data_IF_075443620225
#
_entry.id   IF_075443620225
#
_cell.length_a   1.000
_cell.length_b   1.000
_cell.length_c   1.000
_cell.angle_alpha   90.00
_cell.angle_beta   90.00
_cell.angle_gamma   90.00
#
_symmetry.space_group_name_H-M   'P 1'
#
loop_
_entity.id
_entity.type
_entity.pdbx_description
1 polymer ?
#
# COMPACT_ATOMS: atom_id res chain seq x y z
N UNK A 1 -30.78 11.92 6.70
CA UNK A 1 -30.39 10.76 5.53
C UNK A 1 -31.72 10.17 5.35
N UNK A 2 -32.16 9.82 3.94
CA UNK A 2 -33.35 9.26 3.46
C UNK A 2 -32.91 8.00 4.22
N UNK A 3 -34.06 6.94 4.19
CA UNK A 3 -34.14 5.92 4.56
C UNK A 3 -33.87 5.35 3.32
N UNK A 4 -32.77 4.88 2.81
CA UNK A 4 -32.71 3.83 1.43
C UNK A 4 -33.60 2.54 2.11
N UNK A 5 -34.75 2.24 1.76
CA UNK A 5 -35.48 1.24 1.84
C UNK A 5 -35.13 -0.23 1.16
N UNK A 6 -35.08 0.43 -0.35
CA UNK A 6 -34.89 -0.66 -1.58
C UNK A 6 -33.27 -1.22 -1.25
N UNK A 7 -32.88 -2.56 -1.44
CA UNK A 7 -32.00 -2.76 -1.77
C UNK A 7 -31.33 -2.16 -3.32
N UNK A 8 -30.28 -1.29 -2.90
CA UNK A 8 -29.67 -1.37 -4.52
C UNK A 8 -28.63 -1.97 -5.17
N UNK A 9 -28.60 -3.00 -6.09
CA UNK A 9 -27.57 -3.49 -6.63
C UNK A 9 -26.77 -2.61 -7.63
N UNK A 10 -25.35 -2.25 -6.99
CA UNK A 10 -24.11 -2.02 -7.79
C UNK A 10 -23.22 -2.51 -7.98
N UNK A 11 -23.02 -2.42 -9.34
CA UNK A 11 -22.08 -3.39 -10.57
C UNK A 11 -20.56 -1.99 -10.91
N UNK A 12 -20.02 -3.05 -11.03
CA UNK A 12 -18.48 -2.30 -11.27
C UNK A 12 -17.87 -1.07 -10.72
N UNK A 13 -18.22 -0.99 -9.34
CA UNK A 13 -18.04 -0.23 -8.44
C UNK A 13 -16.01 -0.29 -8.11
N UNK A 14 -15.49 1.19 -7.93
CA UNK A 14 -14.37 0.71 -7.67
C UNK A 14 -14.06 0.69 -6.04
N UNK A 15 -13.15 0.16 -5.60
CA UNK A 15 -13.25 -0.25 -4.49
C UNK A 15 -12.25 0.56 -3.89
N UNK A 16 -12.46 0.93 -2.18
CA UNK A 16 -12.05 2.23 -2.03
C UNK A 16 -10.69 1.84 -0.80
N UNK A 17 -10.26 0.25 -0.64
CA UNK A 17 -9.57 -0.20 0.61
C UNK A 17 -8.08 -0.18 0.10
N UNK A 18 -7.84 -0.24 -1.15
CA UNK A 18 -6.39 -0.12 -1.06
C UNK A 18 -6.17 0.63 -2.55
N UNK A 19 -4.98 1.29 -2.90
CA UNK A 19 -4.55 1.83 -3.87
C UNK A 19 -4.19 1.16 -5.08
N UNK A 20 -5.30 -0.56 -5.24
CA UNK A 20 -5.23 -0.76 -6.36
C UNK A 20 -6.69 -0.17 -7.09
N UNK A 21 -7.34 0.18 -6.51
CA UNK A 21 -8.71 0.77 -6.95
C UNK A 21 -9.68 -0.13 -7.97
N UNK A 22 -9.69 -1.73 -7.57
CA UNK A 22 -10.26 -2.72 -8.13
C UNK A 22 -11.41 -2.03 -8.45
N UNK A 23 -12.04 -1.87 -9.68
CA UNK A 23 -13.27 -1.42 -10.76
C UNK A 23 -14.35 -2.77 -11.27
N UNK A 24 -14.16 -4.05 -10.95
CA UNK A 24 -15.06 -5.13 -10.91
C UNK A 24 -15.75 -5.98 -9.74
N UNK A 25 -15.87 -4.77 -8.81
CA UNK A 25 -16.43 -5.07 -7.47
C UNK A 25 -18.52 -5.02 -7.94
N UNK A 26 -19.00 -5.72 -7.31
CA UNK A 26 -20.85 -5.69 -7.28
C UNK A 26 -20.76 -5.45 -5.82
N UNK A 27 -21.72 -4.66 -5.19
CA UNK A 27 -22.13 -4.94 -4.32
C UNK A 27 -23.43 -4.60 -4.01
N UNK A 28 -24.78 -5.20 -3.21
CA UNK A 28 -25.77 -4.93 -2.72
C UNK A 28 -25.64 -3.86 -1.65
N UNK A 29 -26.29 -3.06 -1.44
CA UNK A 29 -26.46 -1.85 -0.37
C UNK A 29 -28.32 -2.39 0.35
N UNK A 30 -27.80 -2.57 1.40
CA UNK A 30 -29.09 -2.85 2.14
C UNK A 30 -28.75 -2.66 3.96
N UNK A 31 -29.58 -1.87 4.30
CA UNK A 31 -29.99 -1.34 5.68
C UNK A 31 -28.32 -0.91 5.79
N UNK A 32 -27.69 0.16 5.09
CA UNK A 32 -26.76 0.50 5.33
C UNK A 32 -25.41 0.24 5.11
N UNK A 33 -25.81 -1.52 4.59
CA UNK A 33 -24.40 -1.89 4.72
C UNK A 33 -23.85 -2.74 3.68
N UNK A 34 -22.65 -2.92 2.70
CA UNK A 34 -22.25 -3.39 1.76
C UNK A 34 -22.12 -4.50 1.81
N UNK A 35 -22.72 -5.56 1.06
CA UNK A 35 -22.90 -6.83 0.66
C UNK A 35 -22.23 -7.27 -1.07
N UNK A 36 -20.86 -7.78 -0.45
CA UNK A 36 -20.34 -8.34 -1.44
C UNK A 36 -20.71 -9.50 -2.50
N UNK A 37 -20.71 -9.23 -3.61
CA UNK A 37 -21.13 -10.91 -4.70
C UNK A 37 -20.81 -10.98 -4.85
N UNK A 38 -18.99 -10.55 -5.22
CA UNK A 38 -17.47 -11.32 -6.07
C UNK A 38 -17.04 -12.11 -4.96
N UNK A 39 -16.99 -13.27 -5.12
CA UNK A 39 -15.74 -14.19 -4.86
C UNK A 39 -14.65 -13.33 -4.70
N UNK A 40 -14.19 -12.40 -3.76
CA UNK A 40 -13.08 -11.94 -2.93
C UNK A 40 -12.51 -12.28 -2.29
N UNK A 41 -10.87 -12.61 -2.18
CA UNK A 41 -9.85 -12.87 -1.08
C UNK A 41 -10.11 -12.79 0.27
N UNK A 42 -10.27 -13.82 0.93
CA UNK A 42 -10.71 -13.31 2.15
C UNK A 42 -9.97 -11.85 3.18
N UNK A 43 -9.02 -11.42 2.85
CA UNK A 43 -8.15 -10.27 2.68
C UNK A 43 -8.82 -9.31 2.20
N UNK A 44 -10.07 -9.18 1.26
CA UNK A 44 -10.38 -7.79 0.78
C UNK A 44 -11.34 -7.98 1.26
N UNK A 45 -12.06 -9.45 1.62
CA UNK A 45 -13.99 -9.54 2.03
C UNK A 45 -13.51 -8.80 3.05
N UNK A 46 -12.67 -9.25 4.18
CA UNK A 46 -12.74 -8.72 5.47
C UNK A 46 -12.53 -7.00 5.96
N UNK A 47 -12.18 -6.30 4.76
CA UNK A 47 -11.88 -4.83 4.37
C UNK A 47 -13.41 -4.56 4.70
N UNK A 48 -14.07 -4.81 3.83
CA UNK A 48 -15.78 -4.92 3.48
C UNK A 48 -16.74 -5.64 4.81
N UNK A 49 -15.98 -6.00 5.59
CA UNK A 49 -16.70 -6.65 6.79
C UNK A 49 -16.30 -5.56 8.03
N UNK A 50 -14.94 -5.16 7.86
CA UNK A 50 -14.96 -3.80 8.50
C UNK A 50 -15.13 -2.82 8.73
N UNK A 51 -15.96 -2.54 7.60
CA UNK A 51 -16.42 -1.40 7.20
C UNK A 51 -18.03 -1.38 7.69
N UNK A 52 -18.36 -2.60 7.17
CA UNK A 52 -19.92 -2.86 7.98
C UNK A 52 -20.43 -2.80 9.53
N UNK A 53 -19.33 -2.98 10.01
CA UNK A 53 -19.21 -2.80 11.61
C UNK A 53 -19.43 -1.41 11.66
N UNK A 54 -20.26 -0.66 13.01
CA UNK A 54 -20.32 0.13 13.39
C UNK A 54 -19.20 1.04 14.27
N UNK A 55 -18.23 0.78 13.62
CA UNK A 55 -17.05 1.01 14.58
C UNK A 55 -16.70 2.64 14.86
N UNK A 56 -17.51 3.47 14.08
CA UNK A 56 -17.60 4.81 14.57
C UNK A 56 -18.75 5.35 15.77
N UNK A 57 -19.70 4.66 15.92
CA UNK A 57 -20.36 5.34 17.33
C UNK A 57 -19.57 5.17 18.37
N UNK A 58 -18.34 4.89 19.25
CA UNK A 58 -17.79 4.76 20.14
C UNK A 58 -16.74 5.79 20.40
N UNK A 59 -16.69 7.02 19.25
CA UNK A 59 -15.57 8.17 19.48
C UNK A 59 -15.88 9.00 20.50
N UNK A 60 -16.08 8.88 21.50
CA UNK A 60 -16.36 9.73 22.53
C UNK A 60 -14.98 10.23 22.73
N UNK A 61 -14.76 11.90 22.53
CA UNK A 61 -14.01 12.75 22.65
C UNK A 61 -13.31 12.01 24.47
N UNK A 62 -12.35 12.33 24.96
CA UNK A 62 -11.67 11.95 26.02
C UNK A 62 -10.68 13.07 26.64
N UNK A 63 -10.64 13.76 27.61
CA UNK A 63 -9.70 14.23 28.44
C UNK A 63 -9.21 13.55 29.69
N UNK A 64 -7.95 13.40 29.37
CA UNK A 64 -7.50 12.88 31.02
C UNK A 64 -8.02 11.65 30.94
N UNK A 65 -8.45 10.44 30.08
CA UNK A 65 -9.17 9.26 30.46
C UNK A 65 -10.92 9.22 30.56
N UNK A 66 -11.25 10.84 30.56
CA UNK A 66 -13.08 10.74 30.79
C UNK A 66 -13.67 11.38 29.87
N UNK A 67 -14.43 10.85 29.41
CA UNK A 67 -15.39 11.87 28.29
C UNK A 67 -15.65 12.78 28.28
N UNK A 68 -15.67 12.69 27.10
CA UNK A 68 -15.86 15.18 27.02
C UNK A 68 -16.44 15.23 25.44
N UNK A 69 -17.53 16.37 25.58
CA UNK A 69 -17.90 16.65 24.13
C UNK A 69 -16.58 17.34 23.23
N UNK A 70 -16.96 17.12 21.83
CA UNK A 70 -15.95 17.68 20.78
C UNK A 70 -15.05 19.14 21.31
N UNK A 71 -16.17 19.93 21.87
CA UNK A 71 -16.05 21.54 21.47
C UNK A 71 -14.99 21.66 23.26
N UNK A 72 -15.58 20.77 23.91
CA UNK A 72 -14.35 20.70 25.39
C UNK A 72 -12.82 20.37 25.21
N UNK A 73 -12.71 19.18 24.24
CA UNK A 73 -11.77 18.90 23.63
C UNK A 73 -10.91 19.39 23.10
N UNK A 74 -11.50 20.13 22.23
CA UNK A 74 -10.79 21.62 20.98
C UNK A 74 -10.30 22.53 22.26
N UNK A 75 -10.84 23.01 23.02
CA UNK A 75 -10.92 24.10 23.51
C UNK A 75 -9.60 23.70 24.30
N UNK A 76 -9.93 22.44 25.07
CA UNK A 76 -8.75 21.83 26.25
C UNK A 76 -6.97 21.91 25.28
N UNK A 77 -7.28 20.74 23.84
CA UNK A 77 -6.21 21.17 22.82
C UNK A 77 -5.37 22.53 22.58
N UNK A 78 -6.84 23.70 22.34
CA UNK A 78 -6.37 24.81 21.59
C UNK A 78 -4.79 25.49 23.38
N UNK A 79 -5.74 25.10 24.37
CA UNK A 79 -4.41 25.80 25.59
C UNK A 79 -3.80 24.96 25.81
N UNK A 80 -3.92 23.81 25.42
CA UNK A 80 -2.53 22.87 25.45
C UNK A 80 -1.24 23.83 24.81
N UNK A 81 -1.78 23.94 22.98
CA UNK A 81 -0.75 24.19 22.36
C UNK A 81 -0.23 25.64 22.35
N UNK A 82 -1.08 26.51 23.09
CA UNK A 82 -0.98 27.84 23.43
C UNK A 82 -0.33 28.20 24.69
N UNK A 83 0.31 27.12 25.72
CA UNK A 83 1.02 26.44 26.96
C UNK A 83 2.43 26.05 25.94
N UNK A 84 2.28 25.74 24.85
CA UNK A 84 3.55 24.85 24.89
C UNK A 84 4.89 25.92 24.27
N UNK A 85 5.98 25.66 24.43
CA UNK A 85 7.15 26.01 24.01
C UNK A 85 7.04 25.65 22.34
N UNK A 86 6.87 24.33 22.36
CA UNK A 86 7.22 23.67 20.32
C UNK A 86 6.51 22.51 20.64
N UNK A 87 5.38 22.38 19.25
CA UNK A 87 4.36 21.22 19.02
C UNK A 87 5.14 20.70 17.68
N UNK A 88 4.76 19.02 18.65
CA UNK A 88 5.16 18.27 17.41
C UNK A 88 4.04 17.84 16.85
N UNK A 89 4.09 17.93 15.68
CA UNK A 89 2.90 17.41 14.71
C UNK A 89 3.58 16.25 13.63
N UNK A 90 2.76 15.16 14.33
CA UNK A 90 3.59 13.57 13.26
C UNK A 90 2.60 13.01 12.39
N UNK A 91 2.73 13.37 11.37
CA UNK A 91 1.79 12.76 10.28
C UNK A 91 2.34 11.72 10.12
N UNK A 92 1.20 10.23 10.42
CA UNK A 92 1.28 8.53 10.38
C UNK A 92 1.38 8.33 8.19
N UNK A 93 0.05 9.08 8.28
CA UNK A 93 -0.37 9.08 6.51
C UNK A 93 -1.72 9.59 6.29
N UNK A 94 -1.63 10.37 5.79
CA UNK A 94 -2.32 11.38 4.93
C UNK A 94 -2.34 11.95 3.70
N UNK A 95 -3.71 12.30 2.90
CA UNK A 95 -4.05 12.79 1.88
C UNK A 95 -3.07 14.06 1.83
N UNK A 96 -3.16 14.58 0.47
CA UNK A 96 -2.36 15.88 0.07
C UNK A 96 -2.30 17.02 0.45
N UNK A 97 -4.20 17.19 1.08
CA UNK A 97 -5.02 18.50 1.43
C UNK A 97 -4.45 18.71 2.88
N UNK A 98 -4.89 17.61 3.64
CA UNK A 98 -4.42 17.03 5.35
C UNK A 98 -3.01 17.20 4.94
N UNK A 99 -2.24 17.04 4.70
CA UNK A 99 -0.18 17.57 4.94
C UNK A 99 -0.34 19.03 4.44
N UNK A 100 -0.88 19.64 3.70
CA UNK A 100 -1.30 21.13 2.79
C UNK A 100 -1.32 22.00 4.45
N UNK A 101 -2.64 21.62 5.33
CA UNK A 101 -3.09 21.70 6.23
C UNK A 101 -2.36 21.68 7.54
N UNK A 102 -1.67 20.50 8.04
CA UNK A 102 -0.73 20.05 8.83
C UNK A 102 0.81 21.37 8.46
N UNK A 103 0.77 21.79 7.46
CA UNK A 103 2.06 22.58 7.22
C UNK A 103 1.36 23.72 7.41
N UNK A 104 0.21 24.08 7.11
CA UNK A 104 0.17 25.18 7.41
C UNK A 104 -0.84 25.90 9.33
N UNK A 105 -0.53 24.80 9.46
CA UNK A 105 -1.42 25.04 11.34
C UNK A 105 0.19 24.96 11.67
N UNK A 106 1.24 24.05 11.20
CA UNK A 106 2.36 24.08 11.89
C UNK A 106 3.63 25.80 11.61
N UNK A 107 3.33 26.10 10.76
CA UNK A 107 3.76 27.46 10.41
C UNK A 107 3.17 28.43 11.26
N UNK A 108 1.73 28.51 11.79
CA UNK A 108 0.71 29.41 12.85
C UNK A 108 1.33 29.58 14.25
N UNK A 109 1.51 27.83 14.67
CA UNK A 109 1.71 27.71 16.37
C UNK A 109 3.35 27.33 16.04
N UNK A 110 4.24 27.85 15.46
CA UNK A 110 5.89 27.65 15.61
C UNK A 110 6.27 25.83 15.84
N UNK A 111 4.90 25.07 15.02
CA UNK A 111 5.42 24.23 15.10
C UNK A 111 6.37 22.72 14.66
N UNK A 112 6.35 21.73 14.74
CA UNK A 112 7.77 20.77 13.84
C UNK A 112 6.61 19.78 13.66
N UNK A 113 6.94 19.50 11.72
CA UNK A 113 6.68 18.76 11.70
C UNK A 113 6.61 17.20 11.40
N UNK A 114 6.76 16.24 11.94
CA UNK A 114 7.49 15.24 11.22
C UNK A 114 6.21 13.91 10.49
N UNK A 115 7.11 13.13 10.31
CA UNK A 115 6.40 11.74 9.38
C UNK A 115 6.95 10.66 10.05
N UNK A 116 6.24 9.43 9.84
CA UNK A 116 6.30 8.23 10.24
C UNK A 116 7.97 7.42 9.53
N UNK A 117 7.72 8.03 8.11
CA UNK A 117 8.87 7.54 6.94
C UNK A 117 9.93 8.42 6.70
N UNK A 118 10.23 9.66 7.78
CA UNK A 118 11.01 10.84 7.24
C UNK A 118 12.22 10.44 7.24
N UNK A 119 12.93 9.36 7.76
CA UNK A 119 14.47 8.99 7.63
C UNK A 119 14.34 8.21 6.52
N UNK A 120 13.67 7.31 6.35
CA UNK A 120 13.64 6.61 4.47
C UNK A 120 13.54 7.74 3.60
N UNK A 121 12.53 8.88 3.74
CA UNK A 121 12.17 9.64 2.39
C UNK A 121 13.24 10.69 2.44
N UNK A 122 14.11 11.40 3.03
CA UNK A 122 14.99 12.48 3.19
C UNK A 122 16.26 11.37 2.65
N UNK A 123 16.10 10.49 2.62
CA UNK A 123 17.21 9.14 2.12
C UNK A 123 16.97 8.99 0.49
N UNK A 124 15.93 9.14 0.25
CA UNK A 124 15.04 8.79 -0.98
C UNK A 124 15.42 10.57 -2.00
N UNK A 125 14.98 11.39 -0.86
CA UNK A 125 14.88 12.38 -1.91
C UNK A 125 16.47 12.88 -2.26
N UNK A 126 17.45 12.63 -1.45
CA UNK A 126 18.49 12.70 -2.03
C UNK A 126 19.33 12.29 -2.98
N UNK A 127 18.72 11.33 -2.96
CA UNK A 127 18.72 9.90 -4.28
C UNK A 127 18.21 10.65 -5.67
N UNK A 128 16.85 10.79 -5.40
CA UNK A 128 16.23 11.64 -6.22
C UNK A 128 17.23 12.68 -7.15
N UNK A 129 17.08 13.73 -6.36
CA UNK A 129 17.82 15.21 -6.56
C UNK A 129 19.40 14.69 -7.45
N UNK A 130 19.65 13.34 -7.08
CA UNK A 130 20.99 13.43 -7.44
C UNK A 130 21.29 12.43 -8.81
N UNK A 131 20.29 11.52 -8.86
CA UNK A 131 20.34 10.34 -9.76
C UNK A 131 18.79 10.49 -10.89
N UNK A 132 18.16 11.67 -10.74
CA UNK A 132 17.14 11.60 -11.11
C UNK A 132 16.18 10.38 -10.73
N UNK A 133 14.76 10.16 -11.05
CA UNK A 133 13.82 9.73 -10.95
C UNK A 133 12.68 8.77 -12.01
N UNK A 134 12.84 7.99 -11.81
CA UNK A 134 12.35 6.76 -12.85
C UNK A 134 11.39 6.00 -12.44
N UNK A 135 9.42 5.75 -12.49
CA UNK A 135 8.56 5.37 -12.15
C UNK A 135 7.87 4.87 -13.44
N UNK A 136 6.68 4.19 -13.26
CA UNK A 136 5.91 3.48 -13.77
C UNK A 136 4.60 3.50 -13.42
N UNK A 137 3.72 3.11 -13.87
CA UNK A 137 2.70 2.92 -13.53
C UNK A 137 1.51 1.40 -13.20
N UNK A 138 1.15 1.11 -12.63
CA UNK A 138 0.72 -0.27 -12.83
C UNK A 138 0.18 -0.69 -13.97
N UNK A 139 -0.96 0.20 -15.06
CA UNK A 139 -1.00 -0.22 -15.77
C UNK A 139 -0.06 -0.30 -17.27
N UNK A 140 1.04 0.20 -16.94
CA UNK A 140 2.17 0.01 -17.73
C UNK A 140 3.37 -1.19 -17.38
N UNK A 141 3.04 -1.37 -15.95
CA UNK A 141 3.70 -3.17 -15.69
C UNK A 141 2.64 -4.24 -16.50
N UNK A 142 1.49 -4.04 -16.08
CA UNK A 142 0.27 -4.91 -16.59
C UNK A 142 0.66 -5.69 -17.98
N UNK A 143 0.71 -3.85 -18.96
CA UNK A 143 0.25 -4.24 -20.07
C UNK A 143 2.04 -4.35 -20.98
N UNK A 144 3.18 -3.80 -20.39
CA UNK A 144 4.41 -3.86 -21.01
C UNK A 144 5.31 -4.26 -20.43
N UNK A 145 5.09 -4.74 -19.31
CA UNK A 145 6.82 -5.80 -18.77
C UNK A 145 6.82 -7.05 -19.05
N UNK A 146 7.43 -7.36 -19.22
CA UNK A 146 7.94 -9.08 -19.71
C UNK A 146 8.40 -9.51 -18.64
N UNK A 147 9.33 -8.76 -17.37
CA UNK A 147 10.09 -9.05 -16.88
C UNK A 147 9.66 -8.05 -15.54
N UNK A 148 9.17 -9.39 -14.47
CA UNK A 148 8.91 -8.03 -13.39
C UNK A 148 9.43 -8.96 -12.07
N UNK A 149 10.66 -7.98 -11.36
CA UNK A 149 11.37 -8.30 -10.53
C UNK A 149 10.86 -7.76 -9.08
N UNK A 150 9.95 -8.33 -8.23
CA UNK A 150 9.17 -8.06 -6.41
C UNK A 150 10.32 -7.69 -5.52
N UNK A 151 10.64 -7.34 -5.09
CA UNK A 151 11.83 -7.53 -3.93
C UNK A 151 11.13 -7.26 -2.59
N UNK A 152 10.96 -7.96 -1.90
CA UNK A 152 9.96 -8.48 -0.83
C UNK A 152 8.33 -8.91 -1.27
N UNK A 153 7.89 -9.81 -0.57
CA UNK A 153 6.64 -10.24 -0.71
C UNK A 153 5.78 -9.58 0.22
N UNK A 154 5.90 -8.58 1.16
CA UNK A 154 5.22 -8.01 1.91
C UNK A 154 3.92 -7.14 0.99
N UNK A 155 4.31 -6.43 0.09
CA UNK A 155 3.34 -5.53 -0.90
C UNK A 155 2.44 -6.25 -1.27
N UNK A 156 2.58 -7.85 -1.54
CA UNK A 156 1.50 -8.96 -1.89
C UNK A 156 0.43 -9.04 -1.05
N UNK A 157 0.61 -8.72 0.87
CA UNK A 157 0.08 -8.63 1.81
C UNK A 157 -0.99 -7.62 1.54
N UNK A 158 -0.14 -6.24 1.34
CA UNK A 158 -0.77 -4.61 1.68
C UNK A 158 -1.94 -4.75 0.44
N UNK A 159 -1.16 -5.81 -1.08
CA UNK A 159 -2.73 -5.27 -2.02
C UNK A 159 -2.58 -7.00 -2.64
N UNK A 160 -3.63 -7.82 -2.04
CA UNK A 160 -4.21 -9.04 -2.46
C UNK A 160 -4.27 -9.47 -3.73
N UNK A 161 -4.80 -8.45 -4.36
CA UNK A 161 -5.18 -8.93 -5.93
C UNK A 161 -3.74 -8.12 -6.97
N UNK A 162 -2.96 -7.90 -6.60
CA UNK A 162 -1.94 -7.21 -7.18
C UNK A 162 -1.23 -8.13 -7.90
N UNK A 163 -1.08 -9.36 -7.90
CA UNK A 163 -0.75 -11.05 -8.71
C UNK A 163 -1.89 -10.41 -10.09
N UNK A 164 -2.92 -10.95 -9.58
CA UNK A 164 -3.97 -11.46 -10.68
C UNK A 164 -4.32 -10.23 -11.23
N UNK A 165 -3.95 -8.92 -10.79
CA UNK A 165 -4.74 -7.41 -11.76
C UNK A 165 -3.50 -7.16 -12.33
N UNK A 166 -2.29 -7.38 -12.19
CA UNK A 166 -1.25 -6.65 -12.66
C UNK A 166 -0.33 -7.12 -13.15
N UNK A 167 0.81 -7.83 -11.90
CA UNK A 167 1.53 -9.18 -12.03
C UNK A 167 1.62 -10.22 -13.40
N UNK A 168 0.64 -10.71 -12.90
CA UNK A 168 0.38 -12.06 -13.68
C UNK A 168 -1.47 -12.12 -14.15
N UNK A 169 -1.76 -10.94 -15.10
CA UNK A 169 -2.81 -10.46 -15.50
C UNK A 169 -3.54 -11.58 -16.86
N UNK A 170 -4.38 -11.92 -16.41
CA UNK A 170 -4.97 -13.02 -18.45
C UNK A 170 -4.82 -12.19 -19.32
N UNK A 171 -5.00 -11.13 -19.20
CA UNK A 171 -5.29 -10.20 -20.27
C UNK A 171 -4.37 -8.92 -20.45
N UNK A 172 -3.69 -8.87 -21.70
CA UNK A 172 -2.64 -7.61 -21.77
C UNK A 172 -2.74 -7.01 -22.89
N UNK A 173 -2.39 -5.59 -23.57
CA UNK A 173 -3.07 -5.34 -24.76
C UNK A 173 -1.54 -5.01 -25.39
N UNK A 174 -0.71 -5.06 -24.71
CA UNK A 174 1.10 -5.23 -25.89
C UNK A 174 1.79 -5.90 -25.40
N UNK A 175 1.44 -6.58 -24.88
CA UNK A 175 2.04 -8.20 -24.20
C UNK A 175 1.64 -9.50 -24.09
N UNK A 176 2.19 -10.69 -24.53
CA UNK A 176 1.37 -12.29 -24.33
C UNK A 176 1.19 -12.12 -23.19
N UNK A 177 0.34 -12.32 -21.88
CA UNK A 177 0.49 -12.34 -20.56
C UNK A 177 1.04 -13.81 -20.17
N UNK A 178 1.14 -14.80 -21.05
CA UNK A 178 1.94 -16.41 -20.91
C UNK A 178 3.34 -16.44 -20.87
N UNK A 179 3.69 -14.73 -21.65
CA UNK A 179 5.32 -15.04 -21.36
C UNK A 179 6.00 -14.48 -20.43
N UNK A 180 5.03 -13.63 -19.93
CA UNK A 180 5.44 -12.52 -18.52
C UNK A 180 6.06 -13.53 -17.35
N UNK A 181 7.24 -13.06 -16.71
CA UNK A 181 7.72 -13.83 -16.10
C UNK A 181 7.99 -12.74 -14.79
N UNK A 182 7.66 -13.02 -13.53
CA UNK A 182 7.75 -12.73 -12.02
C UNK A 182 8.95 -13.37 -11.49
N UNK A 183 9.57 -12.93 -10.71
CA UNK A 183 10.84 -13.19 -9.77
C UNK A 183 10.28 -12.60 -8.31
N UNK A 184 9.81 -13.02 -7.48
CA UNK A 184 10.01 -12.63 -6.18
C UNK A 184 10.66 -13.16 -5.15
N UNK A 185 11.54 -11.73 -4.99
CA UNK A 185 12.43 -12.06 -4.06
C UNK A 185 12.24 -11.88 -2.61
N UNK A 186 12.65 -12.79 -1.52
CA UNK A 186 11.85 -12.50 -0.28
C UNK A 186 12.50 -13.70 0.68
N UNK A 187 11.99 -13.95 2.03
CA UNK A 187 12.16 -14.96 2.85
C UNK A 187 11.31 -15.64 2.91
N UNK A 188 11.63 -17.49 2.92
CA UNK A 188 10.49 -18.17 2.64
C UNK A 188 10.19 -18.13 4.06
N UNK A 189 10.27 -17.75 4.81
CA UNK A 189 9.75 -18.07 6.41
C UNK A 189 8.36 -16.98 6.60
N UNK A 190 8.71 -16.06 6.44
CA UNK A 190 7.35 -15.01 6.07
C UNK A 190 6.25 -14.42 4.81
N UNK A 191 6.26 -16.09 4.77
CA UNK A 191 4.68 -16.32 3.90
C UNK A 191 4.60 -15.93 2.97
N UNK A 192 5.17 -16.83 2.17
CA UNK A 192 4.12 -17.17 0.58
C UNK A 192 3.25 -17.89 0.36
N UNK A 193 2.78 -17.89 1.83
CA UNK A 193 1.29 -18.80 1.90
C UNK A 193 0.14 -17.58 1.42
N UNK A 194 -0.17 -18.01 -0.23
CA UNK A 194 -1.41 -17.39 -0.60
C UNK A 194 -0.65 -16.43 -1.66
N UNK A 195 0.48 -16.29 -1.75
CA UNK A 195 1.47 -15.86 -3.31
C UNK A 195 2.03 -17.14 -4.34
N UNK A 196 1.66 -18.43 -3.87
CA UNK A 196 1.84 -19.57 -4.97
C UNK A 196 0.52 -19.84 -5.65
N UNK A 197 0.02 -18.89 -6.25
CA UNK A 197 -0.43 -19.89 -7.51
C UNK A 197 0.52 -20.64 -7.88
N UNK A 198 -0.08 -21.94 -8.65
CA UNK A 198 0.72 -23.24 -9.51
C UNK A 198 1.36 -22.18 -10.45
N UNK A 199 1.01 -21.19 -10.88
CA UNK A 199 1.29 -20.32 -12.07
C UNK A 199 2.95 -20.25 -12.61
N UNK A 200 3.21 -21.28 -13.67
CA UNK A 200 5.11 -21.55 -13.90
C UNK A 200 5.06 -20.00 -14.27
N UNK A 201 4.74 -18.91 -14.48
CA UNK A 201 5.23 -17.64 -14.90
C UNK A 201 5.78 -17.00 -13.66
N UNK A 202 5.79 -17.47 -11.91
CA UNK A 202 6.29 -17.19 -10.69
C UNK A 202 7.49 -17.90 -10.45
N UNK A 203 8.49 -17.31 -10.18
CA UNK A 203 9.63 -17.58 -9.36
C UNK A 203 9.94 -17.34 -8.45
N UNK A 204 10.46 -17.75 -7.15
CA UNK A 204 10.42 -17.76 -5.84
C UNK A 204 11.29 -17.85 -5.86
N UNK A 205 12.56 -16.74 -5.34
CA UNK A 205 13.76 -16.38 -5.02
C UNK A 205 14.31 -16.76 -3.42
N UNK A 206 14.24 -17.41 -2.79
CA UNK A 206 14.47 -17.57 -1.15
C UNK A 206 16.02 -16.61 -0.85
N UNK A 207 15.95 -15.07 -0.64
CA UNK A 207 17.18 -14.28 -0.21
C UNK A 207 17.42 -13.35 1.06
N UNK A 208 17.71 -13.73 1.54
CA UNK A 208 17.78 -12.58 2.56
C UNK A 208 17.51 -11.66 2.50
N UNK A 209 17.08 -10.54 3.29
CA UNK A 209 16.91 -9.59 2.92
C UNK A 209 17.55 -7.85 3.06
N UNK A 210 18.70 -8.72 4.15
CA UNK A 210 20.07 -8.04 3.94
C UNK A 210 21.00 -7.65 2.87
N UNK A 211 21.04 -8.81 2.22
CA UNK A 211 22.10 -8.66 0.87
C UNK A 211 21.40 -8.63 -0.99
N UNK A 212 20.22 -7.88 -0.18
CA UNK A 212 19.09 -7.42 -1.37
C UNK A 212 19.99 -6.24 -2.22
N UNK A 213 20.69 -5.34 -1.42
CA UNK A 213 21.55 -4.36 -2.32
C UNK A 213 23.13 -4.91 -3.15
N UNK A 214 23.22 -6.40 -2.60
CA UNK A 214 24.31 -7.24 -3.22
C UNK A 214 23.86 -7.65 -4.36
N UNK A 215 22.70 -8.13 -4.40
CA UNK A 215 21.70 -8.53 -5.56
C UNK A 215 21.52 -8.11 -6.70
N UNK A 216 21.14 -6.48 -6.56
CA UNK A 216 20.90 -5.58 -7.15
C UNK A 216 21.93 -5.06 -7.65
N UNK A 217 23.40 -4.74 -6.83
CA UNK A 217 24.16 -4.12 -7.82
C UNK A 217 24.96 -5.61 -8.65
N UNK A 218 24.76 -6.86 -8.41
CA UNK A 218 25.22 -7.56 -8.90
C UNK A 218 24.30 -8.56 -10.36
N UNK A 219 23.17 -7.95 -10.54
CA UNK A 219 22.28 -7.24 -11.39
C UNK A 219 22.41 -6.23 -12.41
N UNK A 220 22.74 -4.71 -11.73
CA UNK A 220 23.41 -4.03 -12.17
C UNK A 220 24.91 -4.28 -13.22
N UNK A 221 25.36 -4.59 -12.51
CA UNK A 221 26.89 -4.80 -12.47
C UNK A 221 27.78 -5.79 -13.60
N UNK A 222 27.20 -6.22 -14.49
CA UNK A 222 27.18 -7.50 -15.47
C UNK A 222 28.94 -8.40 -15.39
N UNK A 223 29.89 -7.70 -14.58
CA UNK A 223 31.56 -7.06 -14.87
C UNK A 223 32.01 -7.67 -13.12
N UNK A 224 30.79 -8.22 -12.63
CA UNK A 224 31.51 -8.38 -11.02
C UNK A 224 31.48 -9.65 -10.81
N UNK A 225 32.12 -10.72 -10.94
CA UNK A 225 32.06 -12.54 -10.40
C UNK A 225 31.36 -11.94 -8.64
N UNK A 226 30.56 -12.25 -8.24
CA UNK A 226 30.74 -12.76 -6.95
C UNK A 226 29.87 -14.11 -7.00
N UNK A 227 31.18 -15.03 -5.98
CA UNK A 227 30.31 -16.41 -5.77
C UNK A 227 28.47 -16.33 -5.87
N UNK A 228 28.19 -15.27 -5.08
CA UNK A 228 26.82 -15.13 -4.76
C UNK A 228 25.90 -14.75 -5.95
N UNK A 229 26.26 -13.77 -6.86
CA UNK A 229 25.84 -13.51 -8.29
C UNK A 229 25.38 -15.04 -9.12
N UNK A 230 26.43 -15.81 -9.46
CA UNK A 230 26.11 -17.04 -10.21
C UNK A 230 24.78 -17.29 -10.17
N UNK A 231 24.70 -18.03 -9.21
CA UNK A 231 23.34 -18.95 -8.95
C UNK A 231 21.76 -18.16 -9.11
N UNK A 232 22.02 -17.20 -8.52
CA UNK A 232 20.68 -16.26 -8.53
C UNK A 232 20.76 -15.28 -10.16
N UNK A 233 21.91 -15.39 -10.66
CA UNK A 233 21.93 -14.64 -12.00
C UNK A 233 21.49 -15.52 -13.10
N UNK A 234 22.27 -16.72 -12.80
CA UNK A 234 21.61 -17.59 -13.79
C UNK A 234 20.19 -18.06 -13.73
N UNK A 235 18.92 -18.28 -12.66
CA UNK A 235 17.60 -18.05 -12.43
C UNK A 235 17.13 -16.79 -13.15
N UNK A 236 17.54 -15.69 -13.11
CA UNK A 236 17.07 -14.57 -13.47
C UNK A 236 17.24 -14.61 -15.22
N UNK A 237 18.43 -15.62 -15.76
CA UNK A 237 18.75 -15.31 -16.89
C UNK A 237 17.82 -16.49 -18.06
N UNK A 238 17.82 -17.96 -17.34
CA UNK A 238 17.31 -18.78 -18.15
C UNK A 238 15.72 -18.12 -18.13
#
# INVERSE_FOLDING_TARGET
>A
MPKISDSVNLKNIVCPFCSLHCDDISVDVKDNKLLVKNDLLPSCKAKFEKYNRKIFNDQSCKIKGKEASVKKTFDYCKKLINKSNETLILNASSDVNICREILSSASKINGIVDHINSSTFLKNIGLYQRRGYMTTTLTEIKNKSDIVILFSNNILRSYPRLMEIVLAPKNSFSINPKNKRIFIIGDKENNMKGCTSNDSRITLIDFNNKNIPLLIKSIVNKKNETPLSNKYFDMLLK
#
